data_IF_853214676953
#
_entry.id   IF_853214676953
#
_cell.length_a   1.000
_cell.length_b   1.000
_cell.length_c   1.000
_cell.angle_alpha   90.00
_cell.angle_beta   90.00
_cell.angle_gamma   90.00
#
_symmetry.space_group_name_H-M   'P 1'
#
loop_
_entity.id
_entity.type
_entity.pdbx_description
1 polymer ?
#
# COMPACT_ATOMS: atom_id res chain seq x y z
N UNK A 1 14.62 -15.85 20.63
CA UNK A 1 15.08 -14.34 21.20
C UNK A 1 14.43 -13.95 22.42
N UNK A 2 14.94 -14.39 23.05
CA UNK A 2 14.09 -14.40 24.79
C UNK A 2 14.94 -13.14 25.13
N UNK A 3 14.21 -12.47 25.84
CA UNK A 3 14.27 -10.96 26.27
C UNK A 3 14.90 -9.71 25.24
N UNK A 4 14.51 -9.39 24.29
CA UNK A 4 14.73 -8.82 23.72
C UNK A 4 13.69 -7.78 23.78
N UNK A 5 12.44 -7.66 24.19
CA UNK A 5 11.26 -7.10 24.45
C UNK A 5 11.43 -7.05 26.02
N UNK A 6 11.89 -7.24 26.60
CA UNK A 6 12.11 -6.92 28.41
C UNK A 6 12.23 -5.35 28.55
N UNK A 7 12.56 -4.57 28.14
CA UNK A 7 12.49 -3.35 27.98
C UNK A 7 12.04 -2.57 26.80
N UNK A 8 10.97 -3.03 26.08
CA UNK A 8 10.13 -2.04 25.62
C UNK A 8 9.64 -1.20 25.65
N UNK A 9 8.78 -1.19 27.09
CA UNK A 9 7.67 0.05 27.76
C UNK A 9 8.78 1.13 28.13
N UNK A 10 9.78 0.51 28.63
CA UNK A 10 10.98 1.53 29.02
C UNK A 10 11.35 2.50 27.15
N UNK A 11 11.75 1.60 26.50
CA UNK A 11 12.27 2.22 25.34
C UNK A 11 10.96 2.92 25.05
N UNK A 12 9.77 2.67 24.26
CA UNK A 12 8.79 3.60 23.90
C UNK A 12 8.36 5.28 24.94
N UNK A 13 8.68 4.49 26.53
CA UNK A 13 8.24 5.72 27.51
C UNK A 13 9.18 6.99 26.98
N UNK A 14 10.43 6.50 26.96
CA UNK A 14 11.89 7.34 26.60
C UNK A 14 11.69 7.89 25.44
N UNK A 15 11.47 7.34 24.27
CA UNK A 15 10.94 7.66 23.17
C UNK A 15 9.81 8.99 22.84
N UNK A 16 8.98 8.42 23.47
CA UNK A 16 7.58 9.08 23.57
C UNK A 16 8.18 10.85 24.42
N UNK A 17 8.79 11.01 25.34
CA UNK A 17 9.36 11.84 26.46
C UNK A 17 10.13 12.57 25.34
N UNK A 18 11.32 12.08 24.55
CA UNK A 18 12.20 13.02 23.81
C UNK A 18 11.19 13.64 22.26
N UNK A 19 10.33 12.88 22.07
CA UNK A 19 9.36 13.20 20.81
C UNK A 19 8.61 14.30 21.08
N UNK A 20 7.93 14.21 22.11
CA UNK A 20 6.44 14.76 22.61
C UNK A 20 5.63 14.51 22.16
N UNK A 21 5.41 13.26 22.16
CA UNK A 21 4.48 11.97 21.44
C UNK A 21 4.01 11.29 22.38
N UNK A 22 2.59 10.33 21.70
CA UNK A 22 1.87 9.27 22.53
C UNK A 22 2.54 8.32 21.96
N UNK A 23 2.86 7.39 22.54
CA UNK A 23 2.95 5.91 22.09
C UNK A 23 1.60 4.58 22.12
N UNK A 24 2.03 3.43 21.28
CA UNK A 24 0.64 2.87 21.61
C UNK A 24 1.66 1.24 20.87
N UNK A 25 1.73 0.29 22.56
CA UNK A 25 2.99 -0.97 22.21
C UNK A 25 2.23 -2.07 21.91
N UNK A 26 2.72 -2.79 20.85
CA UNK A 26 2.29 -4.06 20.54
C UNK A 26 2.29 -5.27 21.12
N UNK A 27 1.01 -6.36 21.30
CA UNK A 27 1.56 -7.43 22.23
C UNK A 27 2.58 -8.17 22.12
N UNK A 28 3.53 -8.89 22.97
CA UNK A 28 4.88 -8.50 22.73
C UNK A 28 6.05 -8.32 22.83
N UNK A 29 5.47 -6.72 22.52
CA UNK A 29 6.11 -5.49 22.64
C UNK A 29 7.31 -5.44 21.47
N UNK A 30 6.79 -6.24 20.37
CA UNK A 30 7.35 -6.90 19.19
C UNK A 30 7.37 -4.95 17.96
N UNK A 31 6.45 -4.24 17.94
CA UNK A 31 6.07 -3.24 17.35
C UNK A 31 5.72 -2.04 18.24
N UNK A 32 5.59 -0.64 17.77
CA UNK A 32 5.30 0.73 18.16
C UNK A 32 4.63 1.50 17.13
N UNK A 33 3.62 1.97 17.60
CA UNK A 33 3.23 3.76 17.06
C UNK A 33 3.25 4.58 17.65
N UNK A 34 3.71 5.83 17.34
CA UNK A 34 3.97 7.24 18.04
C UNK A 34 2.82 8.26 17.39
N UNK A 35 2.32 9.05 17.67
CA UNK A 35 1.86 10.27 16.72
C UNK A 35 1.61 10.83 17.51
N UNK A 36 1.23 12.62 17.38
CA UNK A 36 1.09 13.63 17.77
C UNK A 36 -0.17 13.76 18.55
N UNK A 37 -0.22 14.21 19.85
CA UNK A 37 -1.91 14.19 20.20
C UNK A 37 -2.26 15.46 20.17
N UNK A 38 -1.71 16.65 19.87
CA UNK A 38 -2.15 17.92 19.33
C UNK A 38 -2.61 18.16 18.40
N UNK A 39 -2.63 17.02 17.09
CA UNK A 39 -2.77 17.19 15.59
C UNK A 39 -3.64 16.05 15.46
N UNK A 40 -3.44 14.90 16.12
CA UNK A 40 -4.77 13.00 16.02
C UNK A 40 -5.55 13.40 16.97
N UNK A 41 -6.73 12.36 16.95
CA UNK A 41 -7.32 12.26 18.08
C UNK A 41 -7.10 10.43 17.46
N UNK A 42 -7.23 9.66 18.61
CA UNK A 42 -6.87 8.17 18.39
C UNK A 42 -8.59 7.66 18.89
N UNK A 43 -9.30 7.18 17.66
CA UNK A 43 -10.59 6.93 17.46
C UNK A 43 -10.47 5.65 17.48
N UNK A 44 -9.60 4.42 17.49
CA UNK A 44 -9.61 3.16 17.62
C UNK A 44 -8.24 2.60 17.99
N UNK A 45 -8.40 1.86 19.17
CA UNK A 45 -7.07 1.05 18.92
C UNK A 45 -7.15 -0.66 18.82
N UNK A 46 -6.86 -1.27 17.85
CA UNK A 46 -7.10 -2.85 17.30
C UNK A 46 -6.45 -3.32 18.21
N UNK A 47 -6.41 -2.99 19.04
CA UNK A 47 -5.24 -4.13 20.18
C UNK A 47 -6.16 -5.27 20.44
N UNK A 48 -7.61 -5.48 20.51
CA UNK A 48 -8.38 -6.23 20.08
C UNK A 48 -9.19 -6.57 18.68
N UNK A 49 -8.80 -7.65 18.67
CA UNK A 49 -9.20 -8.22 17.32
C UNK A 49 -8.60 -8.33 15.76
N UNK A 50 -7.00 -8.29 15.86
CA UNK A 50 -6.18 -8.27 15.03
C UNK A 50 -5.94 -9.74 14.18
N UNK A 51 -7.12 -10.02 14.37
CA UNK A 51 -7.43 -12.09 13.55
C UNK A 51 -6.21 -13.06 14.25
N UNK A 52 -6.63 -13.75 14.31
CA UNK A 52 -5.82 -14.99 15.12
C UNK A 52 -4.07 -15.67 14.35
N UNK A 53 -3.36 -15.18 13.37
CA UNK A 53 -2.89 -15.70 12.38
C UNK A 53 -1.23 -14.88 12.72
N UNK A 54 -0.74 -13.96 13.56
CA UNK A 54 0.20 -13.56 13.66
C UNK A 54 1.43 -14.50 14.50
N UNK A 55 2.26 -14.51 13.98
CA UNK A 55 3.62 -14.95 15.20
C UNK A 55 3.82 -13.85 16.30
N UNK A 56 3.64 -12.44 15.50
CA UNK A 56 3.95 -11.58 15.93
C UNK A 56 2.75 -10.43 15.40
N UNK A 57 1.71 -10.08 16.73
CA UNK A 57 0.29 -9.28 16.38
C UNK A 57 1.08 -8.14 16.22
N UNK A 58 0.58 -6.95 14.79
CA UNK A 58 1.13 -5.71 14.46
C UNK A 58 0.23 -4.67 15.71
N UNK A 59 0.75 -3.77 15.62
CA UNK A 59 0.44 -2.64 16.78
C UNK A 59 -0.52 -1.72 15.21
N UNK A 60 -1.64 -1.48 15.63
CA UNK A 60 -2.57 -1.01 15.01
C UNK A 60 -3.18 -0.16 15.39
N UNK A 61 -3.81 1.42 15.50
CA UNK A 61 -4.65 2.23 15.63
C UNK A 61 -5.43 2.78 14.25
N UNK A 62 -6.47 3.69 14.39
CA UNK A 62 -6.72 4.46 13.43
C UNK A 62 -7.26 5.95 14.00
N UNK A 63 -6.19 6.79 13.56
CA UNK A 63 -6.11 8.07 13.62
C UNK A 63 -7.15 9.20 13.36
N UNK A 64 -7.70 10.28 13.68
CA UNK A 64 -7.94 11.33 12.63
C UNK A 64 -7.62 12.68 12.89
N UNK A 65 -7.48 13.28 11.82
CA UNK A 65 -6.43 14.77 12.00
C UNK A 65 -7.50 15.76 12.62
N UNK A 66 -6.88 16.10 13.60
CA UNK A 66 -8.01 17.26 14.32
C UNK A 66 -8.34 18.72 13.40
N UNK A 67 -7.38 18.93 12.82
CA UNK A 67 -7.17 20.15 11.77
C UNK A 67 -8.45 19.93 10.51
N UNK A 68 -8.58 18.81 10.52
CA UNK A 68 -10.10 18.29 9.36
C UNK A 68 -11.61 18.11 10.15
N UNK A 69 -11.59 18.68 11.34
CA UNK A 69 -12.80 18.67 12.08
C UNK A 69 -12.89 17.46 12.60
N UNK A 70 -14.64 16.99 12.90
CA UNK A 70 -14.87 16.01 13.64
C UNK A 70 -15.06 15.13 12.39
N UNK A 71 -15.60 15.96 10.45
CA UNK A 71 -15.80 15.47 9.72
C UNK A 71 -14.86 14.78 8.67
N UNK A 72 -13.63 14.91 9.31
CA UNK A 72 -12.15 14.54 8.79
C UNK A 72 -12.03 12.80 8.48
N UNK A 73 -12.29 12.07 7.66
CA UNK A 73 -11.76 10.88 7.28
C UNK A 73 -10.87 11.01 8.32
N UNK A 74 -11.13 9.76 9.15
CA UNK A 74 -9.77 8.75 9.39
C UNK A 74 -8.89 7.70 8.82
N UNK A 75 -7.51 7.53 9.53
CA UNK A 75 -7.03 6.39 8.55
C UNK A 75 -6.36 5.80 9.58
N UNK A 76 -5.98 4.44 9.20
CA UNK A 76 -5.69 3.61 9.73
C UNK A 76 -3.79 3.38 9.59
N UNK A 77 -3.40 3.29 10.93
CA UNK A 77 -1.64 3.18 11.00
C UNK A 77 -1.77 2.04 11.47
N UNK A 78 -0.94 1.44 11.17
CA UNK A 78 0.05 -0.32 10.91
C UNK A 78 1.29 -0.57 11.02
N UNK A 79 2.09 -1.33 12.33
CA UNK A 79 3.35 -1.14 12.42
C UNK A 79 2.95 -2.90 12.50
N UNK A 80 4.10 -3.33 11.82
CA UNK A 80 4.06 -5.10 11.89
C UNK A 80 5.77 -5.56 11.66
N UNK A 81 5.73 -7.00 11.72
CA UNK A 81 6.99 -7.81 11.56
C UNK A 81 6.51 -9.20 10.75
N UNK A 82 6.55 -9.59 10.00
CA UNK A 82 6.11 -11.16 9.51
C UNK A 82 7.02 -11.80 10.15
N UNK A 83 6.50 -13.04 9.76
CA UNK A 83 7.27 -14.07 10.63
C UNK A 83 8.89 -14.84 10.12
N UNK A 84 9.67 -14.89 10.92
CA UNK A 84 11.25 -14.94 10.58
C UNK A 84 11.31 -15.52 9.92
N UNK A 85 10.92 -17.28 10.29
CA UNK A 85 11.02 -18.68 10.19
C UNK A 85 10.61 -19.15 8.98
N UNK A 86 9.33 -19.02 8.54
CA UNK A 86 8.41 -19.71 7.86
C UNK A 86 7.91 -19.01 6.78
N UNK A 87 8.35 -19.25 5.34
CA UNK A 87 7.75 -18.43 4.20
C UNK A 87 6.43 -18.38 4.10
N UNK A 88 6.15 -20.12 5.00
CA UNK A 88 3.94 -19.85 4.31
C UNK A 88 3.31 -19.17 6.07
N UNK A 89 3.92 -18.93 6.61
CA UNK A 89 3.51 -18.10 7.47
C UNK A 89 3.55 -16.76 7.11
N UNK A 90 4.61 -16.21 6.99
CA UNK A 90 4.72 -14.45 6.49
C UNK A 90 4.19 -14.32 5.37
N UNK A 91 3.25 -15.56 4.63
CA UNK A 91 2.60 -15.41 3.64
C UNK A 91 1.42 -15.44 3.77
N UNK A 92 0.71 -15.59 4.84
CA UNK A 92 -0.50 -16.07 5.25
C UNK A 92 -0.90 -14.40 6.40
N UNK A 93 0.49 -14.06 6.93
CA UNK A 93 0.50 -12.80 7.90
C UNK A 93 0.40 -11.79 7.04
N UNK A 94 1.11 -11.74 5.82
CA UNK A 94 1.07 -10.26 3.93
C UNK A 94 -0.55 -10.22 3.88
N UNK A 95 -0.98 -11.41 3.80
CA UNK A 95 -2.40 -11.92 3.24
C UNK A 95 -3.53 -11.22 4.32
N UNK A 96 -3.59 -11.62 5.44
CA UNK A 96 -3.98 -10.88 6.72
C UNK A 96 -3.58 -9.05 6.56
N UNK A 97 -2.47 -8.53 6.33
CA UNK A 97 -2.24 -7.44 6.46
C UNK A 97 -2.88 -6.87 5.22
N UNK A 98 -3.27 -7.45 4.16
CA UNK A 98 -4.50 -6.72 2.75
C UNK A 98 -5.72 -6.40 3.83
N UNK A 99 -5.57 -6.66 4.21
CA UNK A 99 -7.24 -6.41 5.02
C UNK A 99 -7.38 -4.69 5.55
N UNK A 100 -6.29 -4.55 5.79
CA UNK A 100 -6.26 -3.14 6.42
C UNK A 100 -6.62 -2.18 5.33
N UNK A 101 -6.55 -2.63 4.06
CA UNK A 101 -6.69 -2.13 2.83
C UNK A 101 -8.28 -1.59 2.78
N UNK A 102 -8.97 -2.81 3.10
CA UNK A 102 -10.44 -3.41 3.08
C UNK A 102 -11.04 -2.28 4.23
N UNK A 103 -10.61 -2.00 5.21
CA UNK A 103 -11.12 -1.17 6.09
C UNK A 103 -12.02 0.12 5.84
N UNK A 104 -13.41 -1.02 6.43
CA UNK A 104 -14.88 0.27 6.55
C UNK A 104 -14.45 0.94 7.28
N UNK A 105 -15.15 3.10 7.07
CA UNK A 105 -15.40 3.70 7.93
C UNK A 105 -16.91 3.87 7.73
N UNK A 106 -18.25 4.08 8.84
CA UNK A 106 -19.56 4.53 9.06
C UNK A 106 -19.48 6.62 9.37
N UNK A 107 -19.24 6.95 8.07
CA UNK A 107 -19.20 8.45 8.05
C UNK A 107 -20.67 9.42 8.67
N UNK A 108 -20.41 10.43 9.72
CA UNK A 108 -21.43 10.72 10.07
C UNK A 108 -22.65 11.16 9.05
N UNK A 109 -22.30 11.34 7.69
CA UNK A 109 -23.65 11.24 6.07
C UNK A 109 -24.39 9.80 6.11
N UNK A 110 -23.49 9.34 7.25
CA UNK A 110 -24.12 7.55 7.10
C UNK A 110 -23.26 6.65 5.82
N UNK A 111 -22.58 7.00 4.99
CA UNK A 111 -21.95 6.84 3.80
C UNK A 111 -21.04 5.89 4.42
N UNK A 112 -20.49 4.55 3.75
CA UNK A 112 -19.55 3.81 3.89
C UNK A 112 -18.47 4.05 2.94
N UNK A 113 -16.93 4.55 3.70
CA UNK A 113 -15.99 4.85 3.26
C UNK A 113 -14.77 3.75 3.44
N UNK A 114 -13.67 3.21 2.65
CA UNK A 114 -12.94 2.92 2.62
C UNK A 114 -11.90 3.51 3.28
N UNK A 115 -10.94 3.23 4.67
CA UNK A 115 -10.08 3.78 5.07
C UNK A 115 -9.21 3.73 4.04
N UNK A 116 -7.66 5.06 4.29
CA UNK A 116 -6.39 4.68 3.74
C UNK A 116 -5.66 3.97 5.22
N UNK A 117 -5.11 3.48 4.56
CA UNK A 117 -3.81 2.90 5.54
C UNK A 117 -2.02 3.56 5.15
N UNK A 118 -1.73 3.97 6.40
CA UNK A 118 -0.05 4.08 6.43
C UNK A 118 0.33 2.63 7.00
N UNK A 119 0.98 1.46 6.27
CA UNK A 119 1.53 0.19 6.73
C UNK A 119 3.61 0.85 7.12
N UNK A 120 3.60 0.02 7.63
CA UNK A 120 5.04 0.09 8.01
C UNK A 120 5.55 -1.10 8.75
N UNK A 121 7.02 -1.39 8.35
CA UNK A 121 7.30 -3.36 9.30
C UNK A 121 8.31 -3.32 8.37
N UNK A 122 8.97 -4.68 8.73
CA UNK A 122 9.84 -6.00 8.31
C UNK A 122 8.87 -6.92 8.06
N UNK A 123 8.99 -6.79 6.22
CA UNK A 123 8.48 -8.04 5.77
C UNK A 123 9.47 -9.64 5.83
N UNK A 124 10.47 -9.18 6.49
CA UNK A 124 11.37 -10.61 6.70
C UNK A 124 11.61 -11.12 5.14
N UNK A 125 11.68 -10.64 3.92
CA UNK A 125 11.42 -11.09 2.68
C UNK A 125 11.71 -10.10 2.13
N UNK A 126 12.52 -10.05 0.72
CA UNK A 126 12.61 -9.45 -0.26
C UNK A 126 11.91 -8.62 -1.37
N UNK A 127 11.70 -6.82 -2.02
CA UNK A 127 11.09 -6.71 -1.98
C UNK A 127 10.76 -7.28 -3.88
N UNK A 128 9.54 -7.61 -4.24
CA UNK A 128 9.50 -8.22 -5.82
C UNK A 128 10.09 -7.25 -6.59
N UNK A 129 11.31 -7.52 -7.57
CA UNK A 129 11.33 -6.48 -8.85
C UNK A 129 10.61 -6.19 -9.94
N UNK A 130 11.11 -5.10 -10.14
CA UNK A 130 10.05 -4.86 -11.73
C UNK A 130 10.19 -3.12 -11.63
N UNK A 131 10.26 -2.10 -10.63
CA UNK A 131 10.37 -1.15 -10.48
C UNK A 131 11.63 -0.86 -11.20
N UNK A 132 11.94 0.45 -11.86
CA UNK A 132 13.57 1.40 -12.45
C UNK A 132 13.74 1.54 -11.12
N UNK A 133 15.44 1.32 -10.77
CA UNK A 133 16.13 1.47 -9.36
C UNK A 133 16.03 0.46 -8.30
N UNK A 134 15.52 -0.79 -8.58
CA UNK A 134 14.91 -1.78 -7.82
C UNK A 134 16.52 -2.26 -7.80
N UNK A 135 16.67 -2.65 -6.20
CA UNK A 135 18.39 -3.56 -6.31
C UNK A 135 17.81 -4.91 -6.13
N UNK A 136 18.71 -5.73 -6.98
CA UNK A 136 18.23 -6.83 -7.58
C UNK A 136 18.44 -7.95 -6.33
N UNK A 137 17.47 -8.87 -6.52
CA UNK A 137 17.26 -9.14 -5.06
C UNK A 137 18.49 -10.69 -5.53
N UNK A 138 19.32 -10.76 -3.77
CA UNK A 138 20.05 -11.42 -3.79
C UNK A 138 20.27 -13.11 -4.11
N UNK A 139 21.64 -14.12 -4.94
CA UNK A 139 21.55 -14.80 -5.14
C UNK A 139 21.91 -15.87 -3.54
N UNK A 140 21.04 -16.10 -3.52
CA UNK A 140 20.90 -17.21 -2.18
C UNK A 140 22.44 -18.32 -2.04
N UNK A 141 22.74 -18.40 -2.99
CA UNK A 141 23.67 -19.13 -2.55
C UNK A 141 25.05 -18.30 -2.12
N UNK A 142 25.38 -16.82 -2.94
CA UNK A 142 26.09 -16.00 -2.00
C UNK A 142 25.65 -15.30 -0.73
N UNK A 143 24.90 -15.57 0.14
CA UNK A 143 24.29 -15.17 1.51
C UNK A 143 25.29 -16.02 2.33
N UNK A 144 26.44 -15.97 2.89
CA UNK A 144 27.42 -16.47 3.80
C UNK A 144 26.17 -16.94 5.21
N UNK A 145 25.50 -16.38 5.98
CA UNK A 145 24.76 -16.59 6.96
C UNK A 145 23.62 -17.66 5.97
N UNK A 146 24.38 -19.51 7.06
CA UNK A 146 23.33 -20.14 6.63
C UNK A 146 22.05 -20.37 7.16
N UNK A 147 21.74 -19.99 8.17
CA UNK A 147 20.08 -19.69 8.87
C UNK A 147 19.61 -18.79 8.05
N UNK A 148 19.98 -17.72 7.25
CA UNK A 148 19.58 -16.16 6.62
C UNK A 148 18.46 -16.92 5.61
N UNK A 149 19.44 -17.84 4.98
CA UNK A 149 18.79 -18.37 3.48
C UNK A 149 17.97 -18.86 3.47
N UNK A 150 17.62 -20.08 4.32
CA UNK A 150 16.12 -20.30 4.50
C UNK A 150 14.88 -19.78 5.18
N UNK A 151 15.56 -18.82 5.57
CA UNK A 151 14.67 -17.53 6.64
C UNK A 151 14.39 -16.29 5.19
N UNK A 152 15.14 -16.05 4.54
CA UNK A 152 14.98 -15.27 3.44
C UNK A 152 14.29 -15.65 1.82
N UNK A 153 14.17 -17.18 2.24
CA UNK A 153 13.81 -17.99 1.14
C UNK A 153 12.43 -19.02 1.20
N UNK A 154 11.52 -19.30 -0.16
CA UNK A 154 10.01 -20.05 0.16
C UNK A 154 11.37 -21.32 -0.68
N UNK A 155 10.27 -22.41 -1.08
CA UNK A 155 10.18 -22.99 -1.80
C UNK A 155 9.51 -22.54 -3.65
N UNK A 156 9.53 -22.74 -4.56
CA UNK A 156 9.50 -22.80 -5.65
C UNK A 156 8.20 -23.69 -6.35
N UNK A 157 7.83 -23.85 -7.47
CA UNK A 157 7.24 -24.69 -7.51
C UNK A 157 7.34 -26.07 -8.24
N UNK A 158 8.97 -25.87 -8.45
CA UNK A 158 9.79 -27.24 -8.74
C UNK A 158 10.72 -27.59 -7.45
N UNK A 159 10.12 -27.57 -6.26
CA UNK A 159 10.75 -27.54 -5.11
C UNK A 159 12.12 -26.71 -5.16
N UNK A 160 12.77 -26.16 -5.73
CA UNK A 160 13.85 -25.14 -5.80
C UNK A 160 13.61 -24.03 -4.39
N UNK A 161 14.61 -23.84 -3.95
CA UNK A 161 14.56 -23.13 -3.30
C UNK A 161 15.14 -21.38 -3.46
N UNK A 162 14.36 -20.08 -3.48
CA UNK A 162 13.95 -18.92 -4.20
C UNK A 162 14.30 -18.33 -3.26
N UNK A 163 14.81 -16.83 -3.75
CA UNK A 163 14.27 -15.79 -2.46
C UNK A 163 13.07 -15.18 -2.34
N UNK A 164 12.68 -15.33 -1.12
CA UNK A 164 10.82 -14.77 -0.73
C UNK A 164 10.37 -13.81 -1.38
N UNK A 165 9.59 -13.43 -2.20
CA UNK A 165 9.06 -11.85 -2.65
C UNK A 165 7.97 -12.08 -2.14
N UNK A 166 6.88 -13.01 -2.40
CA UNK A 166 5.45 -13.06 -2.47
C UNK A 166 4.74 -12.28 -1.40
N UNK A 167 5.46 -11.99 -0.40
CA UNK A 167 4.66 -10.89 0.37
C UNK A 167 4.22 -9.59 0.54
N UNK A 168 5.87 -8.58 -0.80
CA UNK A 168 5.84 -7.12 -1.07
C UNK A 168 4.78 -7.96 -2.67
N UNK A 169 4.45 -8.49 -3.27
CA UNK A 169 3.74 -8.97 -4.41
C UNK A 169 2.52 -9.14 -3.76
N UNK A 170 2.35 -9.37 -2.55
CA UNK A 170 0.90 -9.83 -1.86
C UNK A 170 -0.01 -8.01 -1.57
N UNK A 171 1.05 -7.24 -1.38
CA UNK A 171 0.47 -6.38 -0.32
C UNK A 171 0.63 -5.04 -1.64
N UNK A 172 1.36 -5.47 -2.90
CA UNK A 172 1.19 -4.24 -4.21
C UNK A 172 -0.13 -5.02 -4.55
N UNK A 173 -0.44 -6.21 -4.76
CA UNK A 173 -1.87 -6.07 -5.86
C UNK A 173 -3.17 -5.77 -4.70
N UNK A 174 -2.58 -5.42 -3.39
CA UNK A 174 -3.73 -5.35 -2.49
C UNK A 174 -3.40 -3.68 -2.33
N UNK A 175 -2.66 -3.34 -3.39
CA UNK A 175 -3.09 -1.64 -3.21
C UNK A 175 -1.87 -0.84 -2.18
N UNK A 176 -1.24 -1.98 -1.28
CA UNK A 176 -0.54 -1.45 -0.47
C UNK A 176 1.12 -1.11 -0.69
N UNK A 177 1.43 -0.39 -2.09
CA UNK A 177 2.24 -0.26 -2.52
C UNK A 177 3.72 0.64 -1.80
N UNK A 178 4.77 0.75 -2.04
CA UNK A 178 5.97 1.81 -1.42
C UNK A 178 5.70 2.94 -1.87
N UNK A 179 6.18 4.10 -0.89
CA UNK A 179 5.50 5.19 -1.45
C UNK A 179 6.34 5.64 -2.22
N UNK A 180 7.96 5.75 -2.15
CA UNK A 180 8.71 5.69 -3.24
C UNK A 180 8.66 5.05 -4.32
N UNK A 181 8.30 3.56 -4.51
CA UNK A 181 7.75 2.87 -6.01
C UNK A 181 6.72 3.32 -6.22
N UNK A 182 5.40 3.91 -5.57
CA UNK A 182 4.55 4.60 -6.17
C UNK A 182 4.64 6.02 -6.55
N UNK A 183 5.61 6.57 -6.42
CA UNK A 183 5.78 7.98 -6.83
C UNK A 183 6.96 7.94 -8.49
N UNK A 184 7.40 6.75 -8.37
CA UNK A 184 7.97 6.34 -9.47
C UNK A 184 6.95 5.97 -10.69
N UNK A 185 6.51 5.35 -10.32
CA UNK A 185 5.38 4.27 -11.40
C UNK A 185 4.35 5.83 -11.67
N UNK A 186 4.21 6.42 -10.75
CA UNK A 186 2.80 7.28 -11.48
C UNK A 186 3.46 8.39 -12.40
N UNK A 187 4.71 8.71 -11.92
CA UNK A 187 5.37 9.81 -12.84
C UNK A 187 5.82 8.65 -14.34
N UNK A 188 6.27 7.95 -14.33
CA UNK A 188 6.30 6.89 -15.43
C UNK A 188 4.68 6.65 -16.09
N UNK A 189 3.92 6.90 -15.55
CA UNK A 189 2.50 6.54 -15.91
C UNK A 189 1.78 7.69 -16.97
N UNK A 190 2.47 9.17 -15.82
CA UNK A 190 1.93 10.39 -16.59
C UNK A 190 2.99 10.80 -17.81
N UNK A 191 4.15 10.37 -17.91
CA UNK A 191 5.20 10.74 -18.98
C UNK A 191 4.61 9.64 -20.00
N UNK A 192 3.87 8.78 -20.10
CA UNK A 192 3.28 7.98 -21.32
C UNK A 192 1.91 8.36 -21.45
N UNK A 193 1.40 9.14 -21.05
CA UNK A 193 0.04 10.09 -21.41
C UNK A 193 0.65 10.67 -22.70
N UNK A 194 -0.90 9.74 -23.64
CA UNK A 194 -0.28 10.81 -25.24
C UNK A 194 -1.06 12.21 -24.76
N UNK A 195 0.13 13.32 -25.45
CA UNK A 195 -0.08 14.53 -25.80
C UNK A 195 -1.41 15.17 -26.02
N UNK A 196 -2.49 16.04 -25.53
CA UNK A 196 -3.84 15.73 -26.18
C UNK A 196 -3.72 16.44 -27.17
N UNK A 197 -4.29 15.82 -28.41
CA UNK A 197 -4.25 15.99 -29.55
C UNK A 197 -4.67 16.96 -29.83
N UNK A 198 -3.92 18.03 -30.53
CA UNK A 198 -4.28 19.27 -30.69
C UNK A 198 -5.81 19.52 -31.82
N UNK A 199 -6.62 20.56 -31.09
CA UNK A 199 -7.87 20.44 -31.57
C UNK A 199 -7.43 20.89 -33.55
N UNK A 200 -8.06 20.05 -34.16
CA UNK A 200 -7.84 19.89 -35.83
C UNK A 200 -8.68 20.89 -35.84
N UNK A 201 -8.40 22.18 -36.45
CA UNK A 201 -8.99 23.21 -36.66
C UNK A 201 -10.33 23.01 -37.96
N UNK A 202 -11.58 23.30 -37.89
CA UNK A 202 -12.36 23.28 -38.73
C UNK A 202 -11.77 23.61 -40.14
N UNK A 203 -11.32 22.93 -40.99
CA UNK A 203 -11.17 23.78 -42.38
C UNK A 203 -12.85 24.15 -42.82
N UNK A 204 -12.88 25.48 -42.65
CA UNK A 204 -13.91 26.23 -43.03
C UNK A 204 -14.64 25.92 -44.89
N UNK A 205 -15.33 25.60 -44.86
CA UNK A 205 -15.78 25.57 -46.75
C UNK A 205 -16.10 26.84 -47.64
N UNK A 206 -15.30 27.31 -47.82
CA UNK A 206 -15.95 28.88 -48.59
C UNK A 206 -15.73 27.68 -50.00
N UNK A 207 -17.22 27.87 -50.67
CA UNK A 207 -17.36 28.61 -52.35
C UNK A 207 -16.67 27.83 -53.02
N UNK A 208 -17.82 27.50 -54.05
CA UNK A 208 -17.38 27.25 -55.63
C UNK A 208 -18.75 26.57 -55.92
N UNK A 209 -19.51 27.89 -56.99
CA UNK A 209 -20.61 27.89 -57.23
C UNK A 209 -20.37 27.31 -59.14
N UNK A 210 -21.21 26.12 -60.01
CA UNK A 210 -21.84 26.56 -60.81
C UNK A 210 -22.78 26.13 -60.83
N UNK A 211 -23.89 25.99 -62.05
CA UNK A 211 -25.51 25.31 -62.53
C UNK A 211 -24.81 24.93 -63.92
N UNK A 212 -25.81 24.24 -64.68
CA UNK A 212 -26.24 24.57 -65.96
C UNK A 212 -27.74 23.30 -65.46
N UNK A 213 -28.85 23.70 -66.09
CA UNK A 213 -30.45 23.40 -66.38
C UNK A 213 -30.51 22.09 -67.72
N UNK A 214 -31.38 21.31 -67.80
CA UNK A 214 -32.09 21.35 -68.90
C UNK A 214 -33.75 20.14 -68.33
N UNK A 215 -35.06 20.82 -68.04
CA UNK A 215 -35.93 20.07 -67.95
C UNK A 215 -36.80 19.85 -69.48
N UNK A 216 -37.50 19.50 -69.99
CA UNK A 216 -38.64 18.99 -69.17
C UNK A 216 -39.46 17.60 -69.88
N UNK A 217 -40.35 16.31 -69.02
CA UNK A 217 -41.48 16.19 -69.74
C UNK A 217 -42.31 15.37 -69.32
N UNK A 218 -43.90 15.56 -68.38
CA UNK A 218 -44.99 15.10 -67.79
C UNK A 218 -45.58 13.70 -68.42
N UNK A 219 -46.07 12.94 -68.08
CA UNK A 219 -46.95 12.04 -68.14
C UNK A 219 -48.35 11.83 -69.25
N UNK A 220 -49.32 10.98 -69.39
CA UNK A 220 -49.50 9.69 -68.37
C UNK A 220 -50.00 8.78 -69.07
N UNK A 221 -51.20 7.90 -69.13
CA UNK A 221 -52.52 7.35 -67.77
C UNK A 221 -52.25 6.60 -67.07
#
# INVERSE_FOLDING_TARGET
>A
MLGADARGHTVLNDQCRALGMRGVLGPGLCTDILYTPSRFDLVRDWSDGRGPHFALPPTAITLRPKEGGPDALPFNVVSYRLAYASAQQRQLEAEWLTTWADKGWKAPDGGHRVLPAIIGGDNNSYPEPGTPGDVPVPDLSAIEDRPHRPHRSRRGPDGVCVPDTEPDHTLRTAGLEGIARYWVNRTAKQARRPEPSTPVRPTDPTAGSTASTSHPASCPP
#
